data_IF_984151584734
#
_entry.id   IF_984151584734
#
_cell.length_a   1.000
_cell.length_b   1.000
_cell.length_c   1.000
_cell.angle_alpha   90.00
_cell.angle_beta   90.00
_cell.angle_gamma   90.00
#
_symmetry.space_group_name_H-M   'P 1'
#
loop_
_entity.id
_entity.type
_entity.pdbx_description
1 polymer ?
#
# COMPACT_ATOMS: atom_id res chain seq x y z
N UNK A 1 -9.90 -21.66 5.12
CA UNK A 1 -10.14 -20.05 4.61
C UNK A 1 -9.20 -19.13 4.61
N UNK A 2 -8.41 -19.04 3.28
CA UNK A 2 -7.31 -17.94 3.71
C UNK A 2 -7.45 -16.69 3.89
N UNK A 3 -6.21 -16.32 4.77
CA UNK A 3 -5.98 -14.88 5.14
C UNK A 3 -6.32 -13.89 4.22
N UNK A 4 -5.99 -14.15 2.71
CA UNK A 4 -6.43 -12.59 1.87
C UNK A 4 -7.87 -12.73 1.09
N UNK A 5 -8.61 -13.58 1.44
CA UNK A 5 -10.00 -14.14 1.26
C UNK A 5 -10.47 -13.40 2.04
N UNK A 6 -10.09 -13.22 3.55
CA UNK A 6 -11.28 -12.51 4.58
C UNK A 6 -11.35 -10.72 4.01
N UNK A 7 -9.75 -10.26 3.91
CA UNK A 7 -9.32 -9.41 3.26
C UNK A 7 -10.34 -8.24 2.13
N UNK A 8 -10.42 -9.47 1.41
CA UNK A 8 -11.37 -8.96 -0.02
C UNK A 8 -13.09 -8.76 0.06
N UNK A 9 -13.44 -9.94 0.97
CA UNK A 9 -14.77 -9.35 1.34
C UNK A 9 -15.43 -8.92 2.61
N UNK A 10 -14.22 -8.39 3.74
CA UNK A 10 -14.38 -7.51 4.80
C UNK A 10 -14.35 -5.89 4.57
N UNK A 11 -15.35 -5.21 4.04
CA UNK A 11 -15.12 -3.60 4.13
C UNK A 11 -15.41 -2.94 5.43
N UNK A 12 -14.43 -1.86 5.43
CA UNK A 12 -14.63 -1.42 6.56
C UNK A 12 -15.71 -0.55 7.13
N UNK A 13 -17.10 -0.81 6.16
CA UNK A 13 -18.36 -0.45 5.96
C UNK A 13 -19.12 -1.51 7.07
N UNK A 14 -18.86 -2.54 6.54
CA UNK A 14 -19.25 -3.82 6.85
C UNK A 14 -19.00 -3.98 8.47
N UNK A 15 -17.98 -3.59 9.42
CA UNK A 15 -17.06 -3.54 10.25
C UNK A 15 -17.66 -2.48 11.26
N UNK A 16 -17.87 -1.21 10.41
CA UNK A 16 -18.67 -0.01 11.43
C UNK A 16 -19.93 -0.34 11.88
N UNK A 17 -20.73 -1.18 10.44
CA UNK A 17 -22.36 -1.47 11.04
C UNK A 17 -22.17 -2.35 11.62
N UNK A 18 -21.48 -3.69 12.24
CA UNK A 18 -21.16 -4.29 13.06
C UNK A 18 -21.30 -4.17 14.42
N UNK A 19 -20.46 -3.24 14.65
CA UNK A 19 -20.22 -1.90 15.95
C UNK A 19 -21.43 -0.91 16.13
N UNK A 20 -22.60 -1.21 14.90
CA UNK A 20 -23.15 -0.18 15.51
C UNK A 20 -22.77 1.43 14.87
N UNK A 21 -21.66 1.70 14.22
CA UNK A 21 -21.42 2.90 14.25
C UNK A 21 -21.61 3.37 12.75
N UNK A 22 -22.32 4.70 12.52
CA UNK A 22 -22.81 5.10 11.52
C UNK A 22 -21.92 6.39 10.98
N UNK A 23 -21.14 6.28 9.45
CA UNK A 23 -20.43 7.42 9.27
C UNK A 23 -21.67 8.37 8.90
N UNK A 24 -20.74 9.78 9.13
CA UNK A 24 -21.94 11.15 8.76
C UNK A 24 -21.47 11.31 7.10
N UNK A 25 -22.30 12.36 6.21
CA UNK A 25 -22.09 12.60 5.03
C UNK A 25 -20.78 12.77 4.18
N UNK A 26 -20.11 13.34 4.69
CA UNK A 26 -18.43 13.33 4.39
C UNK A 26 -17.67 11.92 5.27
N UNK A 27 -18.05 11.01 5.71
CA UNK A 27 -17.61 9.65 6.40
C UNK A 27 -16.16 9.92 7.18
N UNK A 28 -16.96 10.76 8.11
CA UNK A 28 -16.79 11.00 9.36
C UNK A 28 -17.30 10.48 10.70
N UNK A 29 -16.44 9.43 11.85
CA UNK A 29 -17.09 8.98 12.59
C UNK A 29 -16.61 9.46 13.99
N UNK A 30 -17.68 9.60 15.05
CA UNK A 30 -16.90 9.88 16.71
C UNK A 30 -15.93 8.85 16.66
N UNK A 31 -14.62 8.95 17.11
CA UNK A 31 -13.76 8.52 16.98
C UNK A 31 -13.59 6.57 17.81
N UNK A 32 -13.70 5.40 18.21
CA UNK A 32 -14.24 4.84 19.03
C UNK A 32 -13.00 3.94 19.69
N UNK A 33 -12.30 4.68 19.77
CA UNK A 33 -10.65 4.39 20.32
C UNK A 33 -10.12 5.41 21.80
N UNK A 34 -11.18 6.41 21.41
CA UNK A 34 -10.60 7.57 22.71
C UNK A 34 -12.33 8.27 22.38
N UNK A 35 -12.52 9.00 23.78
CA UNK A 35 -13.75 9.67 24.37
C UNK A 35 -13.24 11.11 23.64
N UNK A 36 -14.55 11.47 22.54
CA UNK A 36 -14.10 12.51 21.33
C UNK A 36 -15.46 12.45 21.15
N UNK A 37 -15.84 14.33 21.69
CA UNK A 37 -17.08 15.10 21.31
C UNK A 37 -17.89 15.01 19.79
N UNK A 38 -16.31 15.34 19.38
CA UNK A 38 -16.75 15.51 17.82
C UNK A 38 -15.94 14.70 16.68
N UNK A 39 -16.67 14.40 15.26
CA UNK A 39 -16.14 13.30 14.86
C UNK A 39 -15.00 13.59 13.83
N UNK A 40 -13.97 13.01 14.57
CA UNK A 40 -12.61 13.32 14.47
C UNK A 40 -11.96 11.84 13.68
N UNK A 41 -12.62 10.76 13.36
CA UNK A 41 -12.06 10.16 12.77
C UNK A 41 -12.72 9.90 11.15
N UNK A 42 -11.74 9.55 10.34
CA UNK A 42 -12.13 9.92 8.88
C UNK A 42 -12.28 8.19 8.49
N UNK A 43 -12.86 8.09 7.52
CA UNK A 43 -13.18 6.82 7.08
C UNK A 43 -12.94 6.97 5.51
N UNK A 44 -11.97 5.81 5.17
CA UNK A 44 -11.61 5.50 3.60
C UNK A 44 -12.01 4.73 2.78
N UNK A 45 -13.38 4.38 2.27
CA UNK A 45 -14.12 3.34 1.46
C UNK A 45 -13.16 3.02 0.99
N UNK A 46 -12.46 3.44 -0.05
CA UNK A 46 -12.06 3.18 -1.18
C UNK A 46 -10.73 2.34 -0.97
N UNK A 47 -9.89 2.32 0.05
CA UNK A 47 -8.74 2.05 0.85
C UNK A 47 -9.25 0.90 1.50
N UNK A 48 -10.19 0.64 2.44
CA UNK A 48 -10.55 0.13 3.50
C UNK A 48 -9.97 0.67 4.75
N UNK A 49 -9.45 1.58 5.23
CA UNK A 49 -8.48 2.31 6.03
C UNK A 49 -9.09 3.31 6.72
N UNK A 50 -8.85 3.82 8.24
CA UNK A 50 -9.51 4.75 8.86
C UNK A 50 -8.21 5.40 9.66
N UNK A 51 -8.44 7.24 9.54
CA UNK A 51 -7.67 7.95 10.46
C UNK A 51 -8.01 8.73 10.88
N UNK A 52 -7.54 8.40 12.62
CA UNK A 52 -8.34 9.67 13.70
C UNK A 52 -7.23 10.47 13.82
N UNK A 53 -7.67 11.77 13.88
CA UNK A 53 -7.28 12.90 13.92
C UNK A 53 -7.00 13.50 15.08
N UNK A 54 -7.55 12.77 15.91
CA UNK A 54 -8.09 13.35 17.47
C UNK A 54 -7.13 12.78 18.47
N UNK A 55 -6.99 11.21 18.38
CA UNK A 55 -5.78 10.14 18.91
C UNK A 55 -4.99 10.00 18.08
N UNK A 56 -4.64 10.04 16.51
CA UNK A 56 -3.70 9.59 15.73
C UNK A 56 -3.86 8.37 15.68
N UNK A 57 -4.63 7.39 15.87
CA UNK A 57 -4.94 6.39 15.22
C UNK A 57 -5.04 5.78 13.92
N UNK A 58 -4.58 4.89 12.95
CA UNK A 58 -4.58 4.95 11.58
C UNK A 58 -4.58 3.19 11.71
N UNK A 59 -5.28 2.57 10.58
CA UNK A 59 -5.08 1.59 9.88
C UNK A 59 -5.98 0.83 9.50
N UNK A 60 -6.43 -0.22 8.88
CA UNK A 60 -6.75 -0.92 8.50
C UNK A 60 -8.35 -1.77 8.84
N UNK A 61 -9.03 -2.49 8.31
CA UNK A 61 -10.31 -3.36 9.01
C UNK A 61 -9.86 -4.28 9.95
N UNK A 62 -8.77 -4.78 9.84
CA UNK A 62 -8.14 -5.74 11.33
C UNK A 62 -7.73 -5.17 12.85
N UNK A 63 -7.21 -3.68 12.26
CA UNK A 63 -6.49 -2.78 13.08
C UNK A 63 -7.74 -2.07 13.77
N UNK A 64 -8.80 -1.71 13.11
CA UNK A 64 -9.72 -1.11 13.46
C UNK A 64 -10.06 -2.25 14.65
N UNK A 65 -10.47 -3.98 13.97
CA UNK A 65 -11.14 -4.52 15.22
C UNK A 65 -10.08 -4.83 16.43
N UNK A 66 -9.09 -4.89 16.75
CA UNK A 66 -7.63 -5.08 17.72
C UNK A 66 -8.32 -3.69 18.09
N UNK A 67 -8.21 -2.85 17.69
CA UNK A 67 -8.47 -1.08 18.63
C UNK A 67 -9.53 -1.47 19.66
N UNK A 68 -10.61 -1.82 18.75
CA UNK A 68 -11.50 -1.83 19.29
C UNK A 68 -12.31 -2.57 20.43
N UNK A 69 -11.58 -3.92 20.16
CA UNK A 69 -11.77 -5.02 21.61
C UNK A 69 -10.70 -5.00 22.38
N UNK A 70 -9.61 -4.23 21.98
CA UNK A 70 -8.27 -4.43 22.52
C UNK A 70 -7.87 -5.80 22.83
N UNK A 71 -7.58 -6.55 21.60
CA UNK A 71 -7.48 -7.78 21.01
C UNK A 71 -6.29 -8.43 20.28
N UNK A 72 -5.78 -9.27 20.24
CA UNK A 72 -4.53 -9.51 19.51
C UNK A 72 -4.60 -10.08 18.16
N UNK A 73 -3.79 -9.96 17.45
CA UNK A 73 -3.63 -9.77 15.66
C UNK A 73 -4.57 -10.86 15.18
N UNK A 74 -3.99 -12.24 15.77
CA UNK A 74 -4.34 -13.48 15.71
C UNK A 74 -6.30 -13.52 15.97
N UNK A 75 -6.86 -12.99 17.22
CA UNK A 75 -7.79 -12.87 17.63
C UNK A 75 -8.75 -11.99 16.75
N UNK A 76 -8.43 -10.62 16.46
CA UNK A 76 -9.00 -9.73 14.97
C UNK A 76 -9.21 -10.34 13.96
N UNK A 77 -8.26 -11.71 13.84
CA UNK A 77 -8.41 -12.46 12.10
C UNK A 77 -9.34 -13.10 12.59
N UNK A 78 -9.65 -13.92 13.67
CA UNK A 78 -10.86 -14.55 13.45
C UNK A 78 -11.59 -14.19 13.48
N UNK A 79 -12.66 -12.44 14.54
CA UNK A 79 -13.64 -12.27 14.09
C UNK A 79 -13.66 -11.42 12.64
N UNK A 80 -12.55 -11.22 12.34
CA UNK A 80 -12.31 -10.16 11.14
C UNK A 80 -13.09 -11.65 9.96
N UNK A 81 -13.09 -12.55 9.86
CA UNK A 81 -13.57 -14.16 9.16
C UNK A 81 -15.13 -14.49 9.53
N UNK A 82 -15.25 -14.64 10.95
CA UNK A 82 -16.68 -14.22 11.29
C UNK A 82 -17.33 -13.51 10.62
N UNK A 83 -17.30 -12.04 10.62
CA UNK A 83 -17.89 -11.21 10.16
C UNK A 83 -18.34 -11.04 8.67
N UNK A 84 -16.74 -11.46 8.25
CA UNK A 84 -16.81 -12.12 6.32
C UNK A 84 -17.98 -13.33 5.89
N UNK A 85 -17.97 -13.93 7.11
CA UNK A 85 -18.92 -15.14 6.77
C UNK A 85 -20.53 -14.68 7.41
N UNK A 86 -20.68 -14.24 7.59
CA UNK A 86 -21.91 -13.67 8.43
C UNK A 86 -22.68 -12.25 7.30
N UNK A 87 -21.78 -11.75 6.90
CA UNK A 87 -22.10 -10.99 5.33
C UNK A 87 -22.31 -12.08 3.90
N UNK A 88 -22.46 -13.00 3.84
CA UNK A 88 -22.85 -13.80 2.80
C UNK A 88 -24.46 -13.67 2.97
N UNK A 89 -25.59 -13.58 3.98
CA UNK A 89 -26.95 -13.22 3.99
C UNK A 89 -27.76 -12.44 4.23
N UNK A 90 -26.56 -11.16 4.16
CA UNK A 90 -27.22 -9.98 4.21
C UNK A 90 -27.00 -8.28 3.12
N UNK A 91 -27.51 -8.58 2.03
CA UNK A 91 -27.65 -7.83 1.20
C UNK A 91 -27.54 -8.14 -0.02
N UNK A 92 -28.58 -8.43 -0.77
CA UNK A 92 -29.42 -7.81 -2.43
C UNK A 92 -29.78 -6.79 -1.95
N UNK A 93 -28.79 -6.02 -2.74
CA UNK A 93 -29.16 -5.08 -4.32
C UNK A 93 -27.91 -4.44 -4.56
N UNK A 94 -27.85 -3.96 -5.93
CA UNK A 94 -26.87 -3.39 -6.79
C UNK A 94 -25.63 -3.79 -6.71
N UNK A 95 -25.39 -4.55 -7.35
CA UNK A 95 -24.24 -4.65 -8.41
C UNK A 95 -23.63 -3.30 -9.01
N UNK A 96 -23.36 -2.58 -7.63
CA UNK A 96 -22.14 -1.85 -8.58
C UNK A 96 -20.90 -2.32 -8.46
N UNK A 97 -20.50 -2.55 -9.81
CA UNK A 97 -19.19 -2.87 -10.41
C UNK A 97 -18.57 -3.17 -9.03
N UNK A 98 -17.85 -4.43 -8.86
CA UNK A 98 -16.59 -4.43 -8.26
C UNK A 98 -15.47 -4.51 -9.13
N UNK A 99 -14.92 -3.45 -9.31
CA UNK A 99 -13.93 -3.34 -10.09
C UNK A 99 -12.70 -4.50 -9.52
N UNK A 100 -12.96 -5.77 -9.91
CA UNK A 100 -11.62 -6.91 -9.45
C UNK A 100 -10.79 -5.85 -9.61
N UNK A 101 -10.01 -4.91 -8.75
CA UNK A 101 -8.60 -4.69 -8.72
C UNK A 101 -8.07 -6.37 -8.76
N UNK A 102 -7.63 -6.42 -9.94
CA UNK A 102 -6.59 -7.51 -10.51
C UNK A 102 -5.45 -7.58 -9.36
N UNK A 103 -4.82 -8.46 -8.51
CA UNK A 103 -4.17 -8.23 -7.63
C UNK A 103 -3.19 -8.25 -8.28
N UNK A 104 -2.57 -7.16 -8.31
CA UNK A 104 -1.15 -6.42 -9.21
C UNK A 104 0.09 -7.57 -9.25
N UNK A 105 0.04 -8.11 -10.18
CA UNK A 105 1.18 -9.50 -9.96
C UNK A 105 2.47 -8.74 -10.11
N UNK A 106 2.95 -8.35 -9.26
CA UNK A 106 4.21 -7.28 -8.74
C UNK A 106 5.37 -8.21 -9.80
N UNK A 107 5.17 -9.34 -9.40
CA UNK A 107 6.19 -10.30 -10.24
C UNK A 107 6.24 -10.16 -11.58
N UNK A 108 5.23 -9.70 -12.45
CA UNK A 108 5.06 -9.66 -13.79
C UNK A 108 4.94 -8.33 -14.47
N UNK A 109 4.85 -7.10 -13.17
CA UNK A 109 5.46 -6.36 -13.40
C UNK A 109 6.61 -5.39 -13.46
N UNK A 110 7.57 -6.12 -12.69
CA UNK A 110 8.74 -6.02 -12.49
C UNK A 110 9.56 -6.47 -13.67
N UNK A 111 9.38 -7.49 -13.78
CA UNK A 111 9.96 -8.18 -15.47
C UNK A 111 9.73 -7.30 -16.34
N UNK A 112 8.49 -6.53 -17.01
CA UNK A 112 8.56 -5.36 -17.56
C UNK A 112 9.24 -4.43 -17.22
N UNK A 113 9.30 -3.87 -16.01
CA UNK A 113 9.94 -2.83 -15.84
C UNK A 113 11.23 -2.95 -16.03
N UNK A 114 12.28 -4.12 -15.48
CA UNK A 114 13.56 -4.41 -16.06
C UNK A 114 13.76 -4.96 -17.63
N UNK A 115 12.65 -4.93 -18.02
CA UNK A 115 13.14 -5.46 -19.78
C UNK A 115 12.90 -3.78 -20.23
N UNK A 116 11.86 -2.95 -19.79
CA UNK A 116 11.94 -1.49 -20.36
C UNK A 116 13.28 -0.53 -20.22
N UNK A 117 14.31 -0.99 -18.77
CA UNK A 117 15.02 0.04 -17.90
C UNK A 117 16.17 0.10 -19.52
N UNK A 118 16.63 -1.21 -20.35
CA UNK A 118 17.89 -0.64 -20.91
C UNK A 118 17.66 0.43 -21.83
N UNK A 119 16.12 0.45 -22.56
CA UNK A 119 15.35 1.77 -23.40
C UNK A 119 15.11 3.26 -22.42
N UNK A 120 15.92 3.36 -21.52
CA UNK A 120 15.72 4.51 -20.85
C UNK A 120 16.79 4.90 -20.54
N UNK A 121 17.51 6.26 -21.07
CA UNK A 121 18.36 6.51 -21.07
C UNK A 121 19.11 7.38 -19.89
N UNK A 122 18.00 7.85 -19.23
CA UNK A 122 17.89 9.03 -17.79
C UNK A 122 17.73 7.78 -16.60
N UNK A 123 17.25 6.29 -16.91
CA UNK A 123 17.37 5.45 -15.65
C UNK A 123 18.79 4.67 -16.03
N UNK A 124 19.48 4.58 -17.27
CA UNK A 124 20.61 4.06 -16.96
C UNK A 124 21.89 5.15 -16.64
N UNK A 125 21.61 6.50 -17.08
CA UNK A 125 22.68 7.70 -16.45
C UNK A 125 22.31 7.68 -14.53
N UNK A 126 21.12 7.20 -14.20
CA UNK A 126 21.15 7.33 -12.72
C UNK A 126 21.83 6.45 -11.94
N UNK A 127 21.45 4.94 -12.57
CA UNK A 127 22.00 3.76 -12.37
C UNK A 127 23.63 3.99 -12.39
N UNK A 128 24.63 4.72 -13.93
CA UNK A 128 26.16 5.05 -13.72
C UNK A 128 26.26 5.94 -12.66
N UNK A 129 25.79 7.37 -12.61
CA UNK A 129 26.14 8.56 -11.46
C UNK A 129 25.52 7.33 -10.01
N UNK A 130 25.17 6.82 -9.61
CA UNK A 130 25.07 5.54 -8.86
C UNK A 130 25.70 4.71 -8.19
N UNK A 131 26.53 4.12 -9.43
CA UNK A 131 27.14 2.99 -9.11
C UNK A 131 26.58 1.81 -9.42
N UNK A 132 25.45 1.54 -9.54
CA UNK A 132 24.71 0.69 -9.42
C UNK A 132 24.36 0.14 -10.86
N UNK A 133 25.13 -0.19 -11.70
CA UNK A 133 25.22 -0.74 -13.22
C UNK A 133 25.41 -2.07 -13.15
N UNK A 134 26.10 -2.73 -12.01
CA UNK A 134 26.46 -4.43 -11.55
C UNK A 134 24.94 -4.87 -11.01
N UNK A 135 23.90 -3.83 -10.87
CA UNK A 135 22.51 -5.00 -10.37
C UNK A 135 22.34 -5.62 -10.68
N UNK A 136 21.98 -6.59 -10.46
CA UNK A 136 21.00 -7.73 -11.67
C UNK A 136 19.38 -7.55 -11.33
N UNK A 137 19.18 -7.30 -10.30
CA UNK A 137 17.55 -7.24 -9.71
C UNK A 137 17.37 -5.82 -9.92
N UNK A 138 16.97 -4.90 -10.73
CA UNK A 138 16.64 -3.75 -10.92
C UNK A 138 15.81 -3.24 -12.29
N UNK A 139 15.02 -2.22 -12.18
CA UNK A 139 14.01 -2.18 -13.09
C UNK A 139 13.67 -0.95 -12.95
N UNK A 140 12.80 -0.18 -14.33
CA UNK A 140 12.42 1.51 -14.39
C UNK A 140 11.35 1.35 -14.73
N UNK A 141 10.63 2.08 -13.92
CA UNK A 141 8.86 2.35 -14.06
C UNK A 141 8.75 3.66 -14.74
N UNK A 142 8.31 3.89 -15.99
CA UNK A 142 8.03 5.43 -16.91
C UNK A 142 6.78 5.88 -16.58
N UNK A 143 6.17 4.82 -15.76
CA UNK A 143 4.55 4.91 -15.81
C UNK A 143 3.59 5.45 -16.46
N UNK A 144 3.76 4.54 -17.86
CA UNK A 144 3.24 4.32 -19.02
C UNK A 144 2.17 3.05 -18.24
N UNK A 145 2.79 1.81 -17.99
CA UNK A 145 1.99 0.46 -17.42
C UNK A 145 1.22 0.12 -16.05
N UNK A 146 1.65 1.83 -15.24
CA UNK A 146 2.03 1.72 -13.47
C UNK A 146 1.52 2.86 -13.42
N UNK A 147 0.31 3.40 -12.52
CA UNK A 147 0.99 4.80 -12.18
C UNK A 147 1.39 5.39 -10.99
N UNK A 148 1.39 4.22 -10.57
CA UNK A 148 2.01 3.76 -8.76
C UNK A 148 4.20 3.62 -9.26
N UNK A 149 4.65 4.50 -8.53
CA UNK A 149 6.07 4.83 -8.75
C UNK A 149 6.37 4.80 -10.02
N UNK A 150 5.39 6.63 -10.62
CA UNK A 150 6.01 7.06 -12.03
C UNK A 150 7.88 7.37 -11.97
N UNK A 151 8.17 7.17 -12.56
CA UNK A 151 9.60 7.51 -12.88
C UNK A 151 10.70 7.04 -12.00
N UNK A 152 10.44 6.13 -11.21
CA UNK A 152 11.54 5.46 -10.17
C UNK A 152 12.20 4.20 -10.89
N UNK A 153 13.35 4.28 -10.12
CA UNK A 153 14.24 3.08 -10.21
C UNK A 153 13.14 2.29 -9.70
N UNK A 154 13.28 0.88 -9.65
CA UNK A 154 12.35 -0.27 -9.10
C UNK A 154 13.09 -1.72 -8.58
N UNK A 155 12.87 -1.48 -7.08
CA UNK A 155 14.04 -3.11 -6.69
C UNK A 155 12.65 -4.17 -5.99
N UNK A 156 12.73 -5.34 -6.36
CA UNK A 156 11.74 -6.25 -6.12
C UNK A 156 11.92 -6.10 -4.39
N UNK A 157 10.94 -6.71 -3.75
CA UNK A 157 10.89 -7.05 -2.41
C UNK A 157 10.05 -8.36 -2.18
N UNK A 158 10.92 -9.34 -2.19
CA UNK A 158 10.47 -10.74 -1.78
C UNK A 158 10.63 -11.27 -0.34
N UNK A 159 9.18 -12.52 -0.02
CA UNK A 159 9.19 -12.91 0.79
C UNK A 159 10.63 -14.01 0.82
N UNK A 160 10.42 -14.80 1.81
CA UNK A 160 11.37 -15.77 2.62
C UNK A 160 11.58 -17.16 1.20
N UNK A 161 10.29 -17.23 0.41
CA UNK A 161 9.82 -18.38 -0.71
C UNK A 161 10.27 -17.67 -1.88
N UNK A 162 11.13 -16.13 -1.97
CA UNK A 162 11.22 -15.62 -2.61
C UNK A 162 10.76 -15.16 -3.82
N UNK A 163 9.10 -15.02 -3.63
CA UNK A 163 8.28 -14.64 -4.04
C UNK A 163 8.19 -12.67 -4.43
N UNK A 164 8.39 -12.32 -5.29
CA UNK A 164 7.76 -10.70 -5.65
C UNK A 164 6.56 -10.27 -4.84
N UNK A 165 6.81 -9.99 -3.64
CA UNK A 165 5.68 -9.38 -2.71
C UNK A 165 5.08 -7.90 -2.87
N UNK A 166 6.22 -6.97 -2.91
CA UNK A 166 6.01 -5.50 -3.15
C UNK A 166 7.03 -5.58 -4.03
N UNK A 167 7.06 -3.78 -4.43
CA UNK A 167 8.53 -3.03 -5.48
C UNK A 167 8.68 -1.53 -4.39
N UNK A 168 9.46 -1.68 -4.13
CA UNK A 168 10.46 0.09 -3.66
C UNK A 168 10.23 0.60 -4.91
N UNK A 169 10.59 1.46 -4.70
CA UNK A 169 10.58 2.76 -5.97
C UNK A 169 11.86 4.15 -5.57
N UNK A 170 12.91 3.91 -6.13
CA UNK A 170 12.91 5.14 -6.16
C UNK A 170 12.76 6.57 -7.10
N UNK A 171 12.85 6.91 -6.81
CA UNK A 171 12.19 7.99 -7.86
C UNK A 171 13.52 9.20 -8.59
N UNK A 172 13.58 8.79 -9.88
CA UNK A 172 15.23 9.34 -10.85
C UNK A 172 14.45 11.21 -11.09
N UNK A 173 13.59 11.16 -10.83
CA UNK A 173 12.70 12.87 -11.31
C UNK A 173 13.34 14.12 -10.24
N UNK A 174 13.65 15.03 -10.56
CA UNK A 174 13.74 15.98 -9.30
C UNK A 174 12.77 16.57 -9.50
N UNK A 175 12.57 16.73 -8.14
CA UNK A 175 11.55 18.16 -7.71
C UNK A 175 11.94 18.91 -6.71
N UNK A 176 13.45 19.36 -7.24
CA UNK A 176 13.60 20.45 -6.36
C UNK A 176 14.96 20.16 -5.53
N UNK A 177 16.00 20.51 -6.13
CA UNK A 177 17.29 20.71 -5.64
C UNK A 177 18.08 19.65 -4.57
N UNK A 178 19.35 19.51 -5.34
CA UNK A 178 20.29 19.80 -4.53
C UNK A 178 21.37 19.46 -5.71
N UNK A 179 22.07 20.43 -6.85
CA UNK A 179 22.86 20.03 -7.44
C UNK A 179 24.11 20.54 -6.25
N UNK A 180 25.04 19.38 -6.02
CA UNK A 180 26.85 19.38 -5.84
C UNK A 180 27.13 19.89 -7.10
N UNK A 181 27.58 21.26 -7.53
CA UNK A 181 28.96 21.56 -8.10
C UNK A 181 30.22 21.01 -7.35
N UNK A 182 30.93 20.50 -8.34
CA UNK A 182 32.81 20.36 -7.98
C UNK A 182 32.81 19.33 -8.74
N UNK A 183 34.18 19.57 -9.47
CA UNK A 183 35.04 18.85 -10.36
C UNK A 183 35.85 18.61 -8.91
N UNK A 184 35.22 16.96 -8.40
CA UNK A 184 36.68 16.48 -7.51
C UNK A 184 36.40 14.86 -7.90
N UNK A 185 36.88 14.16 -8.27
CA UNK A 185 37.08 12.53 -8.30
C UNK A 185 37.60 12.02 -6.65
N UNK A 186 37.24 11.06 -6.37
CA UNK A 186 37.69 10.87 -4.82
C UNK A 186 38.54 10.28 -5.31
N UNK A 187 39.72 10.36 -4.56
CA UNK A 187 41.23 9.17 -5.10
C UNK A 187 40.74 7.45 -4.78
N UNK A 188 41.55 6.98 -5.65
CA UNK A 188 41.85 5.51 -5.21
C UNK A 188 42.26 5.25 -4.16
N UNK A 189 42.20 4.77 -3.30
CA UNK A 189 43.21 4.10 -2.63
C UNK A 189 42.53 2.59 -2.70
N UNK A 190 43.39 2.21 -2.90
CA UNK A 190 44.08 0.93 -3.29
C UNK A 190 44.39 0.12 -1.70
N UNK A 191 43.69 -1.10 -1.29
CA UNK A 191 44.46 -2.22 -0.85
C UNK A 191 44.24 -3.55 -1.46
#
# INVERSE_FOLDING_TARGET
MQIPDIKKQLTIMSVLAHYGIKPDKNDHIKCPFHEDDKPSCKIYTETNTYNCFGCGKTGDVIQFIQDKENCDKHTALKKAAELAGENTEVMGISSGKASVKEAENFAELFKMQKEGLPRSPKAQEYLRNRCLEQLQEVGYNSGVNWKKLKQCITFPLKDKNGNIVSLYGRRITESGGHGYFGDTAPPFRSY
#
